data_IF_662142477935
#
_entry.id   IF_662142477935
#
_cell.length_a   1.000
_cell.length_b   1.000
_cell.length_c   1.000
_cell.angle_alpha   90.00
_cell.angle_beta   90.00
_cell.angle_gamma   90.00
#
_symmetry.space_group_name_H-M   'P 1'
#
loop_
_entity.id
_entity.type
_entity.pdbx_description
1 polymer ?
#
# COMPACT_ATOMS: atom_id res chain seq x y z
N UNK A 1 -14.80 -11.20 0.23
CA UNK A 1 -14.11 -10.73 -1.22
C UNK A 1 -12.82 -9.86 -0.60
N UNK A 2 -11.53 -9.70 -1.59
CA UNK A 2 -10.39 -8.27 -1.28
C UNK A 2 -10.66 -8.10 -2.92
N UNK A 3 -10.39 -6.43 -2.81
CA UNK A 3 -10.60 -5.63 -4.06
C UNK A 3 -9.07 -4.79 -3.74
N UNK A 4 -8.48 -4.12 -4.80
CA UNK A 4 -7.24 -3.74 -4.97
C UNK A 4 -7.50 -2.73 -5.78
N UNK A 5 -7.08 -1.11 -5.03
CA UNK A 5 -6.94 -0.07 -5.79
C UNK A 5 -5.86 0.51 -5.41
N UNK A 6 -5.56 1.58 -6.03
CA UNK A 6 -4.17 2.59 -5.48
C UNK A 6 -4.67 4.36 -5.65
N UNK A 7 -3.78 4.65 -4.86
CA UNK A 7 -3.29 6.64 -4.82
C UNK A 7 -4.75 7.25 -4.82
N UNK A 8 -5.47 6.84 -3.30
CA UNK A 8 -6.55 7.79 -3.33
C UNK A 8 -6.77 9.24 -3.31
N UNK A 9 -5.06 9.05 -2.30
CA UNK A 9 -5.27 10.77 -2.73
C UNK A 9 -5.98 11.72 -1.52
N UNK A 10 -6.46 11.50 -0.99
CA UNK A 10 -7.79 11.91 -0.11
C UNK A 10 -9.10 12.19 -0.85
N UNK A 11 -8.92 11.74 -2.05
CA UNK A 11 -10.54 12.15 -2.72
C UNK A 11 -11.83 11.08 -2.41
N UNK A 12 -12.26 11.26 -1.50
CA UNK A 12 -13.60 10.96 -1.04
C UNK A 12 -14.32 10.97 -2.14
N UNK A 13 -14.41 11.49 -3.10
CA UNK A 13 -15.45 10.70 -4.40
C UNK A 13 -15.18 10.05 -4.69
N UNK A 14 -13.81 9.13 -4.80
CA UNK A 14 -13.22 7.97 -5.14
C UNK A 14 -13.95 6.67 -4.71
N UNK A 15 -14.18 6.77 -3.31
CA UNK A 15 -15.60 6.23 -2.98
C UNK A 15 -16.81 5.80 -2.92
N UNK A 16 -17.12 6.91 -4.06
CA UNK A 16 -18.29 7.14 -4.64
C UNK A 16 -18.91 6.69 -6.37
N UNK A 17 -17.66 6.39 -6.33
CA UNK A 17 -17.01 5.96 -8.23
C UNK A 17 -17.93 4.72 -8.73
N UNK A 18 -18.05 4.77 -9.70
CA UNK A 18 -18.80 3.13 -10.02
C UNK A 18 -18.07 1.67 -10.07
N UNK A 19 -16.57 2.24 -9.84
CA UNK A 19 -15.42 0.84 -9.59
C UNK A 19 -16.15 0.23 -8.25
N UNK A 20 -16.71 1.39 -6.96
CA UNK A 20 -16.59 1.22 -5.73
C UNK A 20 -18.39 0.31 -5.64
N UNK A 21 -18.83 0.12 -6.76
CA UNK A 21 -19.92 -0.55 -6.47
C UNK A 21 -19.77 -1.66 -6.11
N UNK A 22 -18.90 -2.73 -6.53
CA UNK A 22 -19.33 -3.75 -6.46
C UNK A 22 -18.89 -4.36 -4.93
N UNK A 23 -18.26 -3.68 -3.64
CA UNK A 23 -17.97 -3.59 -2.69
C UNK A 23 -18.98 -3.81 -1.72
N UNK A 24 -19.37 -4.49 -1.28
CA UNK A 24 -20.42 -5.57 -0.34
C UNK A 24 -20.16 -5.38 1.48
N UNK A 25 -21.27 -5.46 2.13
CA UNK A 25 -20.47 -6.06 4.12
C UNK A 25 -19.80 -7.08 3.81
N UNK A 26 -18.95 -7.16 4.67
CA UNK A 26 -17.33 -8.09 4.86
C UNK A 26 -16.87 -8.12 3.68
N UNK A 27 -16.46 -7.54 2.66
CA UNK A 27 -15.48 -7.02 1.92
C UNK A 27 -14.45 -6.28 2.56
N UNK A 28 -13.60 -6.39 1.74
CA UNK A 28 -12.16 -5.89 2.04
C UNK A 28 -11.65 -5.18 1.04
N UNK A 29 -11.49 -3.96 1.02
CA UNK A 29 -10.47 -2.74 -0.16
C UNK A 29 -8.74 -2.95 0.52
N UNK A 30 -8.11 -2.72 0.12
CA UNK A 30 -6.54 -2.73 -0.17
C UNK A 30 -6.47 -1.11 -0.98
N UNK A 31 -6.13 -0.40 -0.24
CA UNK A 31 -5.27 0.91 -1.16
C UNK A 31 -3.50 0.55 -1.22
N UNK A 32 -3.12 0.77 -2.34
CA UNK A 32 -1.62 0.39 -3.04
C UNK A 32 -1.16 1.98 -2.93
N UNK A 33 -0.67 2.10 -1.76
CA UNK A 33 -0.48 3.68 -1.34
C UNK A 33 -1.35 4.67 -1.35
N UNK A 34 -0.15 5.80 -1.00
CA UNK A 34 -1.35 7.61 -1.22
C UNK A 34 -2.57 7.26 -0.53
N UNK A 35 -3.11 6.77 0.38
CA UNK A 35 -4.45 6.57 1.16
C UNK A 35 -4.60 8.22 1.30
N UNK A 36 -3.86 9.22 1.71
CA UNK A 36 -4.20 10.48 2.33
C UNK A 36 -5.22 11.20 3.30
N UNK A 37 -5.95 10.31 3.40
CA UNK A 37 -6.78 10.73 4.71
C UNK A 37 -6.55 10.99 5.93
N UNK A 38 -4.87 10.81 6.39
CA UNK A 38 -4.18 11.52 7.78
C UNK A 38 -3.47 12.18 7.30
N UNK A 39 -3.29 13.78 7.76
CA UNK A 39 -2.31 14.55 7.28
C UNK A 39 -2.52 16.01 8.16
N UNK A 40 -3.56 16.28 8.93
CA UNK A 40 -3.42 17.80 9.52
C UNK A 40 -4.63 17.28 10.64
N UNK A 41 -5.26 16.42 10.69
CA UNK A 41 -5.96 15.91 12.49
C UNK A 41 -7.39 17.12 12.37
N UNK A 42 -7.44 17.90 11.15
CA UNK A 42 -8.68 18.44 11.27
C UNK A 42 -10.55 18.59 11.01
N UNK A 43 -10.56 19.39 11.75
CA UNK A 43 -12.17 18.73 11.78
C UNK A 43 -12.94 18.22 10.43
N UNK A 44 -12.26 18.79 9.10
CA UNK A 44 -12.48 17.99 8.22
C UNK A 44 -11.94 16.77 8.06
N UNK A 45 -10.77 16.30 7.97
CA UNK A 45 -10.17 14.89 8.30
C UNK A 45 -10.85 14.10 9.08
N UNK A 46 -11.16 14.40 10.40
CA UNK A 46 -11.77 13.78 10.89
C UNK A 46 -13.41 13.35 10.71
N UNK A 47 -14.48 14.25 10.07
CA UNK A 47 -15.53 14.23 9.36
C UNK A 47 -15.03 12.86 8.59
N UNK A 48 -14.46 12.95 7.32
CA UNK A 48 -14.07 12.02 6.27
C UNK A 48 -13.82 10.80 7.11
N UNK A 49 -13.20 10.72 7.97
CA UNK A 49 -12.43 9.54 8.52
C UNK A 49 -13.74 9.16 9.25
N UNK A 50 -14.92 9.45 9.73
CA UNK A 50 -15.96 9.19 10.61
C UNK A 50 -17.13 8.85 9.04
N UNK A 51 -16.91 8.99 7.95
CA UNK A 51 -17.61 8.63 7.02
C UNK A 51 -16.81 7.49 6.19
N UNK A 52 -15.87 7.39 5.67
CA UNK A 52 -14.81 6.38 5.58
C UNK A 52 -15.27 5.31 6.73
N UNK A 53 -15.14 4.93 8.08
CA UNK A 53 -15.69 4.25 9.21
C UNK A 53 -17.07 4.13 8.76
N UNK A 54 -17.58 4.34 8.73
CA UNK A 54 -19.31 4.15 8.35
C UNK A 54 -19.70 3.03 6.87
N UNK A 55 -18.83 2.98 6.41
CA UNK A 55 -18.59 2.02 5.28
C UNK A 55 -18.62 0.06 5.48
N UNK A 56 -19.58 -0.18 4.74
CA UNK A 56 -19.91 -1.43 4.84
C UNK A 56 -18.65 -2.82 4.88
N UNK A 57 -17.88 -2.37 4.09
CA UNK A 57 -16.43 -3.26 4.06
C UNK A 57 -15.03 -2.20 4.97
N UNK A 58 -14.13 -3.00 5.17
CA UNK A 58 -12.96 -2.93 5.51
C UNK A 58 -12.16 -2.37 4.64
N UNK A 59 -11.13 -1.53 5.32
CA UNK A 59 -10.39 -0.36 4.29
C UNK A 59 -9.04 -0.70 4.98
N UNK A 60 -8.03 -1.27 4.26
CA UNK A 60 -6.62 -1.45 4.34
C UNK A 60 -5.78 -0.28 3.23
N UNK A 61 -5.00 -0.15 3.74
CA UNK A 61 -3.49 0.33 2.84
C UNK A 61 -2.31 0.16 3.03
N UNK A 62 -1.27 0.23 2.63
CA UNK A 62 -0.16 0.68 3.06
C UNK A 62 0.03 1.79 2.63
N UNK A 63 1.35 2.28 3.41
CA UNK A 63 1.78 4.14 3.07
C UNK A 63 2.46 4.22 1.67
N UNK A 64 2.44 5.11 1.30
CA UNK A 64 2.98 5.50 0.28
C UNK A 64 3.79 6.91 0.62
N UNK A 65 4.09 7.88 -0.56
CA UNK A 65 4.70 8.90 -0.90
C UNK A 65 4.34 10.40 -0.82
N UNK A 66 2.64 10.19 -0.23
CA UNK A 66 1.60 11.21 0.20
C UNK A 66 1.16 11.03 1.05
N UNK A 67 1.49 10.19 2.36
CA UNK A 67 1.12 10.31 3.37
C UNK A 67 1.58 10.52 4.70
N UNK A 68 1.24 11.38 5.70
CA UNK A 68 1.65 12.15 6.64
C UNK A 68 2.15 10.62 7.90
N UNK A 69 3.32 10.29 7.15
CA UNK A 69 4.20 9.38 8.01
C UNK A 69 4.14 9.41 9.55
N UNK A 70 4.73 10.78 10.45
CA UNK A 70 4.64 10.74 11.68
C UNK A 70 3.56 10.73 12.02
N UNK A 71 1.95 10.99 11.73
CA UNK A 71 0.86 11.27 12.35
C UNK A 71 0.40 9.67 11.82
N UNK A 72 0.51 9.17 11.06
CA UNK A 72 0.61 7.34 11.22
C UNK A 72 1.08 6.79 12.43
N UNK A 73 2.37 7.24 12.74
CA UNK A 73 3.16 6.54 13.66
C UNK A 73 2.42 6.47 15.23
N UNK A 74 2.08 7.52 15.19
CA UNK A 74 0.93 7.99 16.26
C UNK A 74 -0.15 6.96 16.85
N UNK A 75 -0.84 6.64 15.73
CA UNK A 75 -2.16 5.19 16.05
C UNK A 75 -1.48 3.84 16.20
N UNK A 76 -2.33 2.98 17.21
CA UNK A 76 -1.86 2.30 17.96
C UNK A 76 -1.85 1.32 16.97
N UNK A 77 -0.58 0.57 17.32
CA UNK A 77 -0.13 -0.48 16.46
C UNK A 77 -0.52 -1.89 17.37
N UNK A 78 -1.09 -2.78 16.66
CA UNK A 78 -1.72 -4.15 17.55
C UNK A 78 -1.44 -5.76 16.28
N UNK A 79 -2.51 -6.55 16.77
CA UNK A 79 -1.94 -7.72 16.02
C UNK A 79 -3.66 -7.66 14.87
N UNK A 80 -3.28 -8.19 13.64
CA UNK A 80 -4.43 -8.23 12.73
C UNK A 80 -3.88 -8.81 11.70
N UNK A 81 -4.81 -9.76 11.67
CA UNK A 81 -4.87 -10.90 10.27
C UNK A 81 -3.55 -11.70 9.87
N UNK A 82 -2.68 -12.14 11.27
CA UNK A 82 -1.71 -12.62 11.12
C UNK A 82 -0.35 -12.19 11.15
N UNK A 83 -0.64 -10.51 11.22
CA UNK A 83 0.37 -9.25 11.26
C UNK A 83 0.39 -8.61 11.92
N UNK A 84 0.81 -7.29 12.26
CA UNK A 84 0.67 -5.94 13.03
C UNK A 84 0.60 -5.21 11.98
N UNK A 85 -1.08 -4.56 12.16
CA UNK A 85 -1.22 -3.15 11.60
C UNK A 85 -1.44 -1.50 12.44
N UNK A 86 -1.23 -0.66 11.83
CA UNK A 86 -1.78 0.68 12.67
C UNK A 86 -3.48 0.52 12.71
N UNK A 87 -4.24 0.82 13.63
CA UNK A 87 -5.94 0.81 13.67
C UNK A 87 -5.83 2.71 13.25
N UNK A 88 -6.66 3.03 12.14
CA UNK A 88 -6.67 3.99 12.00
C UNK A 88 -8.26 4.52 12.54
N UNK A 89 -9.16 3.54 12.50
CA UNK A 89 -10.61 3.21 12.75
C UNK A 89 -11.22 2.00 12.86
N UNK A 90 -12.32 1.84 13.36
CA UNK A 90 -12.90 0.22 13.46
C UNK A 90 -13.10 -0.56 12.48
N UNK A 91 -12.74 0.16 11.27
CA UNK A 91 -12.62 -0.71 10.20
C UNK A 91 -11.45 -0.18 9.22
N UNK A 92 -10.86 0.61 9.31
CA UNK A 92 -9.72 1.62 8.71
C UNK A 92 -7.94 1.20 9.35
N UNK A 93 -7.29 0.34 8.45
CA UNK A 93 -5.87 0.17 9.37
C UNK A 93 -5.39 0.39 7.99
N UNK A 94 -4.01 0.64 8.81
CA UNK A 94 -2.87 0.63 7.51
C UNK A 94 -1.86 -0.40 7.98
N UNK A 95 -1.43 -1.50 6.44
CA UNK A 95 -0.94 -2.42 6.56
C UNK A 95 0.12 -2.20 6.80
N UNK A 96 1.93 -2.56 7.74
CA UNK A 96 2.96 -2.55 8.04
C UNK A 96 4.38 -2.99 6.56
N UNK A 97 4.92 -2.42 6.74
CA UNK A 97 6.05 -2.97 6.07
C UNK A 97 6.70 -4.52 6.33
N UNK A 98 6.88 -5.26 5.84
CA UNK A 98 7.25 -6.56 5.82
C UNK A 98 6.55 -7.66 6.50
N UNK A 99 5.02 -7.35 6.79
CA UNK A 99 4.08 -7.69 7.64
C UNK A 99 3.28 -8.85 6.64
N UNK A 100 2.98 -10.08 6.49
CA UNK A 100 2.57 -11.01 5.75
C UNK A 100 0.91 -11.02 6.37
N UNK A 101 -0.08 -11.09 5.93
CA UNK A 101 -1.94 -11.51 6.63
C UNK A 101 -2.58 -12.29 5.85
N UNK A 102 -2.88 -12.94 6.72
CA UNK A 102 -4.04 -14.01 6.06
C UNK A 102 -5.42 -13.39 6.58
N UNK A 103 -5.88 -13.09 4.90
CA UNK A 103 -7.33 -12.60 4.21
C UNK A 103 -7.84 -13.46 3.53
N UNK A 104 -9.13 -13.43 3.75
CA UNK A 104 -9.92 -14.33 2.95
C UNK A 104 -9.37 -15.85 2.28
N UNK A 105 -8.46 -17.06 3.46
CA UNK A 105 -7.72 -17.58 2.69
C UNK A 105 -6.04 -17.49 2.07
N UNK A 106 -6.34 -16.43 1.82
CA UNK A 106 -4.97 -15.84 0.99
C UNK A 106 -4.04 -15.60 1.85
N UNK A 107 -2.67 -15.57 1.47
CA UNK A 107 -1.41 -15.08 2.14
C UNK A 107 -1.48 -13.94 1.30
N UNK A 108 -0.94 -12.46 1.94
CA UNK A 108 -0.55 -11.29 1.64
C UNK A 108 0.30 -10.70 1.53
N UNK A 109 1.01 -10.51 1.17
CA UNK A 109 2.63 -9.83 1.76
C UNK A 109 2.52 -8.07 1.43
N UNK A 110 2.84 -7.22 2.41
CA UNK A 110 3.14 -5.89 2.11
C UNK A 110 3.91 -4.89 2.30
N UNK A 111 4.46 -4.29 1.72
CA UNK A 111 5.48 -3.15 1.65
C UNK A 111 5.10 -1.76 1.03
N UNK A 112 4.91 -0.91 1.87
CA UNK A 112 4.51 0.58 1.58
C UNK A 112 5.71 1.24 1.58
N UNK A 113 5.83 2.67 0.77
CA UNK A 113 6.93 3.54 0.49
C UNK A 113 7.14 3.82 -0.86
N UNK A 114 8.34 4.75 -0.66
CA UNK A 114 8.69 5.20 -2.33
C UNK A 114 9.94 6.45 -2.07
N UNK A 115 10.49 6.91 -3.13
CA UNK A 115 11.38 7.86 -3.48
C UNK A 115 10.29 8.80 -4.41
N UNK A 116 10.06 10.11 -3.34
CA UNK A 116 9.50 11.58 -4.06
C UNK A 116 10.71 11.74 -4.71
N UNK A 117 10.05 11.93 -6.39
CA UNK A 117 10.81 12.88 -7.47
C UNK A 117 11.16 13.95 -6.99
N UNK A 118 10.45 15.16 -6.61
CA UNK A 118 10.11 16.35 -5.90
C UNK A 118 10.99 16.68 -4.36
N UNK A 119 11.23 15.76 -4.24
CA UNK A 119 11.67 15.76 -2.74
C UNK A 119 12.31 17.45 -2.20
N UNK A 120 13.13 17.97 -3.18
CA UNK A 120 14.05 19.18 -3.42
C UNK A 120 13.11 20.35 -3.21
N UNK A 121 11.82 20.19 -3.48
CA UNK A 121 11.39 21.33 -3.56
C UNK A 121 9.63 21.47 -2.26
N UNK A 122 10.11 20.21 -1.79
CA UNK A 122 9.08 19.88 0.09
C UNK A 122 9.77 20.39 0.69
N UNK A 123 8.92 20.11 1.94
CA UNK A 123 9.54 21.00 3.09
C UNK A 123 9.52 19.54 4.34
N UNK A 124 10.94 19.26 4.81
CA UNK A 124 10.82 17.86 5.42
C UNK A 124 9.49 17.97 6.71
N UNK A 125 8.64 16.63 6.91
CA UNK A 125 8.57 16.82 8.20
C UNK A 125 6.86 17.65 7.62
N UNK A 126 6.62 18.46 6.83
CA UNK A 126 5.35 18.74 6.33
C UNK A 126 4.57 18.22 5.32
N UNK A 127 5.78 18.14 3.87
CA UNK A 127 4.69 17.94 3.14
C UNK A 127 5.74 16.67 2.33
N UNK A 128 6.89 16.12 2.84
CA UNK A 128 7.50 15.54 2.59
C UNK A 128 8.53 14.56 3.54
N UNK A 129 9.05 13.34 3.76
CA UNK A 129 9.11 12.76 5.33
C UNK A 129 10.70 11.74 4.51
N UNK A 130 11.31 11.57 5.12
CA UNK A 130 12.85 10.74 4.74
C UNK A 130 12.57 9.77 4.99
N UNK A 131 11.56 9.18 5.83
CA UNK A 131 11.42 7.46 6.29
C UNK A 131 10.16 7.08 5.34
N UNK A 132 9.71 7.78 3.99
CA UNK A 132 9.07 7.52 2.39
C UNK A 132 9.85 6.21 2.17
N UNK A 133 11.60 6.45 2.24
CA UNK A 133 11.98 5.10 2.32
C UNK A 133 12.46 3.94 3.67
N UNK A 134 12.06 2.65 3.46
CA UNK A 134 12.38 1.69 4.68
C UNK A 134 13.44 2.14 5.00
N UNK A 135 13.55 1.34 5.90
CA UNK A 135 15.03 1.44 7.21
C UNK A 135 15.55 0.04 6.67
N UNK A 136 17.21 -0.07 6.96
CA UNK A 136 17.38 -1.29 6.82
C UNK A 136 16.63 -2.48 7.80
N UNK A 137 16.54 -1.95 9.03
CA UNK A 137 15.81 -2.90 9.81
C UNK A 137 14.34 -3.51 9.62
N UNK A 138 13.28 -2.33 8.87
CA UNK A 138 12.82 -2.91 7.71
C UNK A 138 12.29 -3.57 6.82
N UNK A 139 13.49 -3.24 6.19
CA UNK A 139 13.99 -4.74 4.76
C UNK A 139 14.76 -5.42 5.59
N UNK A 140 15.46 -5.81 6.60
CA UNK A 140 15.70 -7.58 7.28
C UNK A 140 14.31 -7.85 8.13
N UNK A 141 13.45 -7.17 8.68
CA UNK A 141 12.29 -8.03 9.15
C UNK A 141 11.47 -8.89 8.09
N UNK A 142 11.29 -7.53 6.60
CA UNK A 142 10.65 -8.33 5.70
C UNK A 142 11.19 -9.50 5.49
N UNK A 143 12.39 -9.20 4.92
CA UNK A 143 13.19 -10.61 4.40
C UNK A 143 13.16 -11.81 5.09
N UNK A 144 13.35 -11.50 6.51
CA UNK A 144 12.99 -12.70 7.95
C UNK A 144 11.71 -13.13 7.54
N UNK A 145 11.13 -13.05 7.98
CA UNK A 145 9.35 -12.47 7.76
C UNK A 145 8.39 -13.69 6.09
N UNK A 146 9.38 -13.22 5.07
CA UNK A 146 9.05 -14.49 3.88
C UNK A 146 10.06 -15.27 4.05
N UNK A 147 11.44 -15.52 4.63
CA UNK A 147 11.74 -16.52 4.79
C UNK A 147 11.08 -17.47 5.65
N UNK A 148 10.72 -16.93 6.43
CA UNK A 148 10.32 -17.77 7.90
C UNK A 148 8.84 -18.73 6.94
N UNK A 149 8.29 -17.83 6.34
CA UNK A 149 7.44 -18.09 5.67
C UNK A 149 7.02 -19.13 4.44
N UNK A 150 8.64 -19.35 4.15
CA UNK A 150 8.68 -20.32 3.00
C UNK A 150 9.04 -19.52 1.83
N UNK A 151 9.25 -18.01 1.50
CA UNK A 151 9.08 -17.28 0.49
C UNK A 151 7.94 -17.43 -0.16
N UNK A 152 7.07 -17.82 -0.01
CA UNK A 152 5.41 -17.93 -0.88
C UNK A 152 4.33 -17.28 -0.41
N UNK A 153 3.57 -16.43 -1.08
CA UNK A 153 2.08 -15.88 -1.11
C UNK A 153 1.77 -16.02 -2.15
N UNK A 154 0.34 -15.52 -1.83
CA UNK A 154 -0.24 -15.36 -3.03
C UNK A 154 -0.33 -13.91 -3.65
N UNK A 155 -0.33 -12.97 -2.53
CA UNK A 155 -0.24 -11.89 -3.44
C UNK A 155 0.76 -10.86 -2.66
N UNK A 156 1.17 -9.83 -3.52
CA UNK A 156 1.78 -8.82 -3.24
C UNK A 156 1.87 -7.58 -3.12
N UNK A 157 1.63 -6.76 -1.98
CA UNK A 157 0.64 -5.48 -2.59
C UNK A 157 1.88 -4.18 -1.60
N UNK A 158 1.90 -3.36 -2.97
CA UNK A 158 3.23 -2.30 -2.51
C UNK A 158 2.82 -1.44 -3.00
N UNK A 159 3.46 0.07 -2.70
CA UNK A 159 3.21 1.50 -3.06
C UNK A 159 3.99 1.44 -4.58
N UNK A 160 5.19 1.51 -4.18
CA UNK A 160 6.33 1.34 -5.04
C UNK A 160 6.79 -0.03 -5.96
N UNK A 161 6.70 -0.10 -7.63
CA UNK A 161 6.92 -0.90 -8.01
C UNK A 161 8.91 -2.10 -8.01
N UNK A 162 8.96 -3.21 -8.44
CA UNK A 162 10.18 -3.01 -8.61
C UNK A 162 11.11 -2.52 -9.57
N UNK A 163 12.54 -2.33 -8.82
CA UNK A 163 12.87 -1.51 -10.13
C UNK A 163 13.03 -1.77 -11.49
N UNK A 164 13.40 -3.05 -11.63
CA UNK A 164 12.77 -3.72 -13.12
C UNK A 164 11.58 -2.95 -13.58
N UNK A 165 10.62 -3.07 -12.81
CA UNK A 165 9.16 -2.62 -13.57
C UNK A 165 9.54 -1.08 -13.43
N UNK A 166 9.76 -0.57 -13.10
CA UNK A 166 10.18 0.73 -12.88
C UNK A 166 10.74 1.39 -13.87
N UNK A 167 11.73 0.64 -14.04
CA UNK A 167 12.53 1.13 -15.62
C UNK A 167 11.90 0.65 -17.06
N UNK A 168 10.63 -0.04 -17.02
CA UNK A 168 10.11 -0.64 -17.95
C UNK A 168 8.55 0.26 -18.02
N UNK A 169 8.51 0.80 -17.24
CA UNK A 169 7.34 2.12 -17.33
C UNK A 169 8.15 3.81 -17.30
N UNK A 170 8.96 3.90 -16.58
CA UNK A 170 9.44 5.17 -16.65
C UNK A 170 11.04 5.25 -16.95
N UNK A 171 11.36 5.19 -17.99
CA UNK A 171 12.91 5.21 -18.73
C UNK A 171 13.78 6.77 -17.98
N UNK A 172 13.00 7.35 -17.27
CA UNK A 172 13.96 8.81 -16.96
C UNK A 172 13.91 8.91 -15.50
N UNK A 173 13.92 7.97 -15.36
CA UNK A 173 13.69 8.22 -13.56
C UNK A 173 14.50 6.58 -13.56
N UNK A 174 15.98 6.58 -13.92
CA UNK A 174 16.48 5.05 -13.33
C UNK A 174 17.75 5.30 -12.26
N UNK A 175 16.44 5.49 -11.32
CA UNK A 175 17.55 5.65 -10.02
C UNK A 175 17.29 4.14 -8.84
N UNK A 176 18.30 3.17 -9.20
CA UNK A 176 17.77 2.69 -8.11
C UNK A 176 17.93 2.72 -6.86
N UNK A 177 17.07 2.86 -6.11
CA UNK A 177 17.13 3.03 -4.69
C UNK A 177 17.39 1.21 -3.89
N UNK A 178 17.28 2.05 -2.51
CA UNK A 178 17.58 1.15 -1.48
C UNK A 178 16.20 0.08 -1.94
N UNK A 179 14.85 0.69 -1.74
CA UNK A 179 13.47 -0.13 -2.31
C UNK A 179 13.32 -0.71 -2.92
N UNK A 180 13.80 -0.36 -4.26
CA UNK A 180 13.92 -0.58 -5.71
C UNK A 180 14.42 -2.13 -5.56
N UNK A 181 15.94 -1.91 -4.76
CA UNK A 181 17.11 -3.12 -4.90
C UNK A 181 16.26 -4.27 -4.11
N UNK A 182 15.33 -3.82 -3.04
CA UNK A 182 15.04 -4.50 -2.60
C UNK A 182 13.79 -5.58 -2.99
N UNK A 183 12.51 -4.40 -3.59
CA UNK A 183 11.64 -5.44 -4.42
C UNK A 183 12.12 -6.15 -5.64
N UNK A 184 13.24 -6.05 -6.01
CA UNK A 184 14.10 -6.63 -7.35
C UNK A 184 14.42 -8.35 -6.41
N UNK A 185 14.93 -8.05 -5.05
CA UNK A 185 14.61 -9.24 -4.41
C UNK A 185 13.65 -10.29 -4.40
N UNK A 186 12.89 -9.64 -3.65
CA UNK A 186 11.24 -9.98 -3.98
C UNK A 186 11.25 -10.56 -5.18
N UNK A 187 10.87 -9.86 -5.66
CA UNK A 187 10.45 -10.18 -6.87
C UNK A 187 11.22 -11.60 -7.78
N UNK A 188 12.09 -12.23 -7.15
CA UNK A 188 13.12 -13.07 -8.08
C UNK A 188 13.13 -14.25 -6.98
N UNK A 189 13.05 -14.23 -5.37
CA UNK A 189 13.30 -14.84 -4.53
C UNK A 189 11.80 -15.75 -3.61
N UNK A 190 10.74 -14.76 -4.50
CA UNK A 190 9.25 -15.03 -3.65
C UNK A 190 8.23 -15.59 -4.63
N UNK A 191 7.81 -16.70 -4.68
CA UNK A 191 6.60 -17.37 -4.84
C UNK A 191 5.39 -16.31 -4.90
N UNK A 192 4.75 -16.24 -6.05
CA UNK A 192 3.71 -15.33 -5.95
C UNK A 192 2.93 -15.32 -7.10
N UNK A 193 1.23 -14.92 -6.87
CA UNK A 193 0.32 -15.35 -8.25
C UNK A 193 0.29 -13.97 -8.88
N UNK A 194 0.20 -12.76 -7.91
CA UNK A 194 0.03 -11.33 -8.71
C UNK A 194 0.52 -10.13 -7.96
N UNK A 195 1.29 -9.18 -8.06
CA UNK A 195 1.73 -8.23 -7.36
C UNK A 195 0.92 -7.21 -7.98
N UNK A 196 -0.04 -6.16 -7.13
CA UNK A 196 -0.25 -4.59 -7.05
C UNK A 196 0.29 -3.71 -7.12
N UNK A 197 0.53 -2.60 -7.67
CA UNK A 197 1.05 -1.70 -7.12
C UNK A 197 0.72 -0.18 -7.77
N UNK A 198 1.02 1.00 -6.91
CA UNK A 198 0.34 2.23 -7.39
C UNK A 198 1.19 3.07 -7.86
N UNK A 199 1.39 4.47 -7.20
CA UNK A 199 2.48 5.38 -7.51
C UNK A 199 2.39 6.25 -8.82
N UNK A 200 1.74 5.48 -9.94
CA UNK A 200 1.81 5.96 -11.41
C UNK A 200 0.44 6.68 -11.68
N UNK A 201 -0.43 6.65 -11.22
CA UNK A 201 -1.62 6.98 -11.67
C UNK A 201 -1.98 6.53 -12.96
N UNK A 202 -2.31 5.54 -13.08
CA UNK A 202 -2.66 4.66 -13.97
C UNK A 202 -3.02 3.09 -13.90
N UNK A 203 -4.06 2.79 -14.84
CA UNK A 203 -4.46 1.56 -14.61
C UNK A 203 -3.98 0.52 -15.41
N UNK A 204 -2.72 -0.37 -15.08
CA UNK A 204 -2.36 -1.20 -16.30
C UNK A 204 -1.45 -2.60 -16.00
N UNK A 205 -1.84 -3.48 -16.88
CA UNK A 205 -1.24 -4.88 -16.49
C UNK A 205 0.11 -4.88 -17.25
N UNK A 206 0.46 -5.54 -16.82
CA UNK A 206 1.90 -5.68 -16.65
C UNK A 206 2.85 -7.02 -16.72
N UNK A 207 2.55 -8.04 -17.80
CA UNK A 207 2.75 -8.95 -18.15
C UNK A 207 3.77 -9.94 -17.44
N UNK A 208 4.36 -10.77 -16.42
CA UNK A 208 3.08 -11.67 -16.70
C UNK A 208 2.39 -11.73 -15.19
N UNK A 209 3.01 -10.38 -14.33
CA UNK A 209 2.25 -10.87 -12.47
C UNK A 209 2.40 -9.92 -12.32
N UNK A 210 2.02 -8.53 -12.76
CA UNK A 210 2.65 -7.12 -11.93
C UNK A 210 0.68 -6.08 -12.86
N UNK A 211 0.77 -5.63 -11.89
CA UNK A 211 -0.95 -4.51 -11.96
C UNK A 211 -0.54 -3.29 -11.17
N UNK A 212 -0.12 -2.53 -12.16
CA UNK A 212 -0.20 -1.08 -11.45
C UNK A 212 -1.32 -0.50 -11.35
N UNK A 213 -2.42 -0.19 -10.30
CA UNK A 213 -3.87 -0.04 -10.43
C UNK A 213 -3.84 1.60 -9.79
N UNK A 214 -4.85 2.51 -10.16
CA UNK A 214 -5.26 3.89 -9.85
C UNK A 214 -6.55 4.22 -9.70
N UNK A 215 -7.58 3.66 -10.90
CA UNK A 215 -9.01 4.28 -10.68
C UNK A 215 -9.69 3.03 -10.28
N UNK A 216 -9.42 1.87 -11.47
CA UNK A 216 -9.80 0.63 -10.91
C UNK A 216 -9.60 -0.08 -9.90
N UNK A 217 -10.79 -0.81 -9.39
CA UNK A 217 -11.38 -1.37 -8.32
C UNK A 217 -11.10 -2.99 -8.89
N UNK A 218 -10.13 -3.65 -8.43
CA UNK A 218 -9.44 -5.22 -9.23
C UNK A 218 -10.69 -6.23 -7.91
N UNK A 219 -10.94 -7.18 -8.19
CA UNK A 219 -11.54 -8.31 -7.50
C UNK A 219 -9.69 -8.99 -7.48
N UNK A 220 -9.20 -9.54 -6.01
CA UNK A 220 -8.29 -10.57 -5.99
C UNK A 220 -9.03 -12.02 -6.61
N UNK A 221 -8.15 -12.87 -6.91
CA UNK A 221 -9.05 -14.41 -7.40
C UNK A 221 -8.51 -14.99 -6.05
N UNK A 222 -8.85 -15.31 -4.86
CA UNK A 222 -9.34 -16.33 -3.84
C UNK A 222 -9.54 -17.57 -4.48
#
# INVERSE_FOLDING_TARGET
MIYVTGDIHADQARFKSKAMKPLKKGDTLIVCGDFGFIWDGSKNEQKVLKWLEKRPYQILFVEGTHDNLDMLAEYPQGSFSGGSARRISSNIFQLLRGEIYHIEDVDIFTFGGGESPDMDDRIEGISWWRNELPSKEEIAYARQNLESHGNKVDYIITHSPSSVVNSFLDMDHMRTDQLGAFLDGVSREVQYKQWYFGRYHFDKVIPPLHHAVYLDVLPLKV
#
